data_IF_363382312779
#
_entry.id   IF_363382312779
#
_cell.length_a   1.000
_cell.length_b   1.000
_cell.length_c   1.000
_cell.angle_alpha   90.00
_cell.angle_beta   90.00
_cell.angle_gamma   90.00
#
_symmetry.space_group_name_H-M   'P 1'
#
loop_
_entity.id
_entity.type
_entity.pdbx_description
1 polymer ?
#
# COMPACT_ATOMS: atom_id res chain seq x y z
N UNK A 1 -23.20 27.53 -6.20
CA UNK A 1 -22.50 26.45 -6.56
C UNK A 1 -21.13 26.00 -6.27
N UNK A 2 -20.46 25.38 -5.18
CA UNK A 2 -19.17 25.53 -5.14
C UNK A 2 -18.42 24.39 -5.85
N UNK A 3 -17.27 24.43 -6.84
CA UNK A 3 -16.60 23.80 -7.49
C UNK A 3 -16.03 23.21 -5.92
N UNK A 4 -16.03 21.56 -5.92
CA UNK A 4 -15.03 20.57 -5.16
C UNK A 4 -13.64 20.79 -6.23
N UNK A 5 -12.84 21.23 -5.98
CA UNK A 5 -11.17 20.61 -6.30
C UNK A 5 -10.82 19.68 -5.79
N UNK A 6 -11.33 18.31 -6.52
CA UNK A 6 -10.06 17.21 -6.35
C UNK A 6 -8.69 17.57 -6.64
N UNK A 7 -8.50 18.17 -5.75
CA UNK A 7 -6.67 18.00 -6.02
C UNK A 7 -5.95 17.03 -6.42
N UNK A 8 -5.93 16.42 -7.33
CA UNK A 8 -4.55 14.84 -7.46
C UNK A 8 -3.26 15.82 -7.58
N UNK A 9 -2.14 15.61 -7.21
CA UNK A 9 -1.32 15.98 -7.27
C UNK A 9 -0.06 14.59 -7.28
N UNK A 10 0.42 14.56 -8.40
CA UNK A 10 1.21 13.38 -8.29
C UNK A 10 2.99 14.00 -8.36
N UNK A 11 3.49 13.42 -7.32
CA UNK A 11 5.15 13.74 -6.42
C UNK A 11 5.40 12.61 -6.58
N UNK A 12 7.06 12.83 -7.04
CA UNK A 12 8.08 11.62 -7.54
C UNK A 12 8.90 11.82 -6.05
N UNK A 13 9.08 10.53 -5.48
CA UNK A 13 9.79 10.48 -4.30
C UNK A 13 11.31 10.81 -4.42
N UNK A 14 12.53 11.15 -3.55
CA UNK A 14 13.62 11.61 -3.21
C UNK A 14 13.82 10.21 -3.29
N UNK A 15 15.40 9.47 -3.89
CA UNK A 15 15.89 7.94 -3.87
C UNK A 15 16.07 7.52 -2.46
N UNK A 16 16.59 8.14 -1.65
CA UNK A 16 16.22 8.27 -0.31
C UNK A 16 15.12 7.75 0.16
N UNK A 17 14.05 8.95 0.33
CA UNK A 17 12.79 8.82 0.86
C UNK A 17 11.93 7.16 -0.08
N UNK A 18 12.19 6.97 -0.85
CA UNK A 18 12.06 5.69 -1.59
C UNK A 18 12.50 4.48 -0.82
N UNK A 19 13.91 4.29 -0.86
CA UNK A 19 14.45 3.39 -0.25
C UNK A 19 13.47 3.08 1.22
N UNK A 20 13.46 4.21 2.18
CA UNK A 20 12.99 4.12 3.21
C UNK A 20 11.69 3.40 3.31
N UNK A 21 10.61 3.72 2.28
CA UNK A 21 9.10 3.74 2.10
C UNK A 21 8.89 2.33 1.55
N UNK A 22 10.35 1.82 1.14
CA UNK A 22 10.31 0.28 0.28
C UNK A 22 10.71 -0.57 1.54
N UNK A 23 11.54 -0.39 2.36
CA UNK A 23 12.02 -0.58 3.49
C UNK A 23 10.49 -1.22 4.55
N UNK A 24 9.77 -0.06 4.95
CA UNK A 24 8.77 -0.49 5.87
C UNK A 24 7.95 -1.32 5.21
N UNK A 25 7.74 -1.26 3.70
CA UNK A 25 6.49 -1.48 3.23
C UNK A 25 6.73 -3.02 2.98
N UNK A 26 8.19 -3.65 2.93
CA UNK A 26 8.41 -4.70 2.88
C UNK A 26 8.18 -5.16 4.18
N UNK A 27 8.73 -4.50 5.20
CA UNK A 27 8.56 -5.21 6.84
C UNK A 27 7.15 -5.32 7.53
N UNK A 28 6.54 -4.80 6.82
CA UNK A 28 4.87 -4.56 7.05
C UNK A 28 3.78 -5.94 6.29
N UNK A 29 4.69 -5.88 5.05
CA UNK A 29 4.12 -6.84 4.08
C UNK A 29 4.42 -8.34 4.86
N UNK A 30 5.76 -8.57 5.51
CA UNK A 30 6.56 -9.32 5.74
C UNK A 30 5.33 -10.04 7.08
N UNK A 31 5.15 -9.07 7.43
CA UNK A 31 4.37 -9.51 9.21
C UNK A 31 2.72 -9.83 8.75
N UNK A 32 2.43 -9.67 7.27
CA UNK A 32 0.63 -9.62 7.13
C UNK A 32 0.88 -11.32 6.36
N UNK A 33 2.03 -11.48 5.75
CA UNK A 33 2.34 -12.96 5.21
C UNK A 33 2.88 -13.89 6.18
N UNK A 34 2.90 -13.15 7.24
CA UNK A 34 3.44 -14.26 8.52
C UNK A 34 4.95 -14.84 8.17
N UNK A 35 5.52 -14.03 7.68
CA UNK A 35 7.02 -14.16 7.67
C UNK A 35 7.85 -13.44 8.55
N UNK A 36 8.84 -13.63 9.20
CA UNK A 36 10.05 -12.72 10.02
C UNK A 36 11.06 -12.39 8.74
N UNK A 37 11.37 -12.82 7.69
CA UNK A 37 12.07 -12.88 6.99
C UNK A 37 11.83 -13.29 5.39
N UNK A 38 12.60 -12.53 4.62
CA UNK A 38 12.65 -13.09 3.21
C UNK A 38 12.94 -14.74 2.97
N UNK A 39 11.99 -15.86 2.59
CA UNK A 39 12.83 -17.06 2.22
C UNK A 39 13.91 -17.14 1.81
N UNK A 40 14.71 -17.95 1.42
CA UNK A 40 15.75 -18.22 1.06
C UNK A 40 15.46 -19.27 0.08
N UNK A 41 15.33 -19.25 -1.22
CA UNK A 41 14.94 -20.62 -1.96
C UNK A 41 15.87 -20.87 -2.56
N UNK A 42 16.24 -21.84 -2.73
CA UNK A 42 17.29 -22.39 -4.02
C UNK A 42 16.71 -21.97 -5.92
N UNK A 43 17.45 -21.75 -6.44
CA UNK A 43 17.11 -21.13 -7.31
C UNK A 43 16.29 -22.37 -8.45
N UNK A 44 16.79 -23.39 -8.67
CA UNK A 44 16.31 -24.87 -9.55
C UNK A 44 14.75 -24.59 -9.02
N UNK A 45 14.75 -24.50 -7.62
CA UNK A 45 12.88 -24.83 -6.91
C UNK A 45 12.34 -23.68 -7.17
N UNK A 46 12.56 -22.42 -7.03
CA UNK A 46 11.93 -20.85 -7.60
C UNK A 46 11.86 -21.17 -8.96
N UNK A 47 12.60 -21.61 -10.04
CA UNK A 47 12.27 -21.67 -11.55
C UNK A 47 11.18 -22.44 -11.82
N UNK A 48 11.31 -23.69 -11.38
CA UNK A 48 10.20 -24.87 -10.93
C UNK A 48 8.61 -24.04 -10.99
N UNK A 49 8.77 -23.12 -9.62
CA UNK A 49 7.76 -23.06 -9.48
C UNK A 49 6.93 -21.69 -10.11
N UNK A 50 7.60 -21.00 -10.88
CA UNK A 50 7.56 -19.95 -11.87
C UNK A 50 6.65 -20.35 -13.32
N UNK A 51 7.43 -21.60 -13.58
CA UNK A 51 6.81 -22.19 -14.86
C UNK A 51 5.54 -22.84 -14.51
N UNK A 52 5.50 -23.58 -13.51
CA UNK A 52 4.55 -24.18 -13.23
C UNK A 52 3.15 -23.05 -13.10
N UNK A 53 3.62 -22.11 -12.05
CA UNK A 53 2.58 -20.97 -12.03
C UNK A 53 2.22 -20.08 -13.50
N UNK A 54 3.20 -19.99 -13.75
CA UNK A 54 2.53 -19.18 -15.39
C UNK A 54 1.71 -19.87 -16.52
N UNK A 55 1.93 -21.54 -16.29
CA UNK A 55 0.70 -22.32 -17.28
C UNK A 55 -0.71 -22.19 -16.38
N UNK A 56 -0.85 -22.04 -14.73
CA UNK A 56 -2.09 -21.76 -14.39
C UNK A 56 -2.42 -20.62 -14.21
N UNK A 57 -1.21 -19.90 -13.98
CA UNK A 57 -1.98 -17.73 -14.49
C UNK A 57 -2.97 -17.52 -15.31
N UNK A 58 -2.27 -18.80 -16.92
CA UNK A 58 -2.65 -18.21 -18.23
C UNK A 58 -4.33 -18.62 -18.19
N UNK A 59 -4.77 -19.59 -17.40
CA UNK A 59 -5.90 -20.68 -17.06
C UNK A 59 -6.90 -20.12 -16.03
N UNK A 60 -6.25 -19.16 -15.75
CA UNK A 60 -7.05 -18.07 -14.31
C UNK A 60 -6.96 -16.40 -15.09
N UNK A 61 -7.71 -16.04 -15.74
CA UNK A 61 -7.61 -14.82 -16.35
C UNK A 61 -8.33 -13.59 -15.25
N UNK A 62 -8.63 -14.11 -13.97
CA UNK A 62 -9.19 -13.65 -12.85
C UNK A 62 -8.10 -12.81 -11.73
N UNK A 63 -6.84 -14.01 -11.98
CA UNK A 63 -5.48 -13.69 -11.44
C UNK A 63 -4.90 -12.89 -11.98
N UNK A 64 -4.95 -12.64 -13.50
CA UNK A 64 -4.55 -12.06 -14.27
C UNK A 64 -4.58 -10.15 -14.12
N UNK A 65 -5.82 -9.98 -13.32
CA UNK A 65 -6.41 -8.98 -13.09
C UNK A 65 -5.58 -7.91 -12.12
N UNK A 66 -4.73 -7.28 -12.99
CA UNK A 66 -3.50 -6.26 -12.27
C UNK A 66 -4.28 -5.57 -11.00
N UNK A 67 -4.04 -5.18 -10.10
CA UNK A 67 -5.04 -4.71 -8.75
C UNK A 67 -5.15 -3.09 -9.60
N UNK A 68 -6.37 -3.00 -8.79
CA UNK A 68 -6.75 -1.65 -9.11
C UNK A 68 -6.01 -0.34 -9.90
N UNK A 69 -5.82 -0.53 -11.44
CA UNK A 69 -5.00 0.55 -12.05
C UNK A 69 -5.48 1.89 -11.63
N UNK A 70 -4.81 2.58 -10.67
CA UNK A 70 -4.41 3.88 -10.69
C UNK A 70 -3.07 3.82 -11.66
N UNK A 71 -3.37 4.79 -12.56
CA UNK A 71 -1.73 4.91 -13.43
C UNK A 71 -0.64 5.59 -12.80
N UNK A 72 -0.07 4.70 -11.48
CA UNK A 72 1.27 5.38 -10.74
C UNK A 72 2.34 4.46 -11.14
N UNK A 73 2.98 4.76 -11.73
CA UNK A 73 4.32 4.39 -12.21
C UNK A 73 5.48 4.10 -10.59
N UNK A 74 6.00 3.40 -10.61
CA UNK A 74 6.73 2.97 -9.57
C UNK A 74 7.68 3.84 -9.21
N UNK A 75 8.09 4.53 -8.15
CA UNK A 75 8.17 5.30 -7.33
C UNK A 75 7.51 7.00 -7.66
N UNK A 76 6.39 6.83 -8.05
CA UNK A 76 5.36 7.85 -7.62
C UNK A 76 4.30 7.80 -7.13
N UNK A 77 4.34 9.02 -6.01
CA UNK A 77 2.76 8.97 -4.88
C UNK A 77 1.39 9.38 -5.79
N UNK A 78 0.42 9.27 -5.99
CA UNK A 78 -1.22 9.69 -5.49
C UNK A 78 -1.08 10.25 -4.33
N UNK A 79 -1.46 11.37 -3.97
CA UNK A 79 -2.03 12.52 -2.87
C UNK A 79 -3.73 12.88 -3.06
N UNK A 80 -4.22 12.44 -2.36
CA UNK A 80 -5.86 12.23 -2.62
C UNK A 80 -6.41 12.94 -1.35
N UNK A 81 -6.57 14.54 -1.50
CA UNK A 81 -7.23 15.59 -0.52
C UNK A 81 -8.59 15.32 -0.34
N UNK A 82 -9.74 14.49 0.40
CA UNK A 82 -11.23 14.33 1.10
C UNK A 82 -11.45 15.43 2.13
N UNK A 83 -11.71 16.68 2.07
CA UNK A 83 -11.51 17.16 3.65
C UNK A 83 -10.69 17.14 4.25
N UNK A 84 -10.58 16.58 5.42
CA UNK A 84 -9.66 16.84 6.52
C UNK A 84 -8.64 15.31 5.97
N UNK A 85 -9.51 14.10 5.32
CA UNK A 85 -8.96 12.89 5.21
C UNK A 85 -8.05 13.15 4.19
N UNK A 86 -6.74 12.39 3.75
CA UNK A 86 -5.55 12.48 3.31
C UNK A 86 -5.29 11.13 2.67
N UNK A 87 -5.83 10.49 1.35
CA UNK A 87 -4.87 9.35 0.89
C UNK A 87 -3.61 9.25 0.08
N UNK A 88 -2.75 9.02 0.44
CA UNK A 88 -1.30 8.26 -0.17
C UNK A 88 -1.33 6.90 -0.76
N UNK A 89 -1.01 6.89 -2.13
CA UNK A 89 -0.93 5.80 -2.52
C UNK A 89 0.15 5.56 -3.50
N UNK A 90 0.38 4.32 -3.42
CA UNK A 90 1.99 4.36 -4.28
C UNK A 90 2.18 2.83 -4.97
N UNK A 91 2.84 2.83 -6.03
CA UNK A 91 2.56 1.29 -6.43
C UNK A 91 3.85 0.70 -6.29
N UNK A 92 4.42 -0.58 -5.54
CA UNK A 92 5.43 -1.46 -5.63
C UNK A 92 5.41 -2.48 -6.08
N UNK A 93 6.46 -2.80 -6.78
CA UNK A 93 6.55 -4.24 -7.63
C UNK A 93 7.29 -4.94 -6.73
N UNK A 94 7.11 -6.16 -7.48
CA UNK A 94 8.47 -7.32 -6.62
C UNK A 94 9.83 -7.03 -6.48
N UNK A 95 10.23 -6.42 -7.70
CA UNK A 95 11.94 -5.73 -7.90
C UNK A 95 12.04 -4.21 -6.81
N UNK A 96 11.15 -4.36 -6.98
CA UNK A 96 11.06 -2.92 -5.92
C UNK A 96 11.62 -3.34 -4.29
N UNK A 97 11.48 -4.62 -3.60
CA UNK A 97 11.46 -5.32 -2.49
C UNK A 97 12.19 -6.61 -2.85
N UNK A 98 12.70 -7.08 -3.81
CA UNK A 98 13.62 -8.39 -4.22
C UNK A 98 12.93 -9.29 -4.14
N UNK A 99 11.53 -9.62 -4.23
CA UNK A 99 10.49 -10.59 -3.40
C UNK A 99 10.40 -11.57 -5.46
N UNK A 100 11.02 -11.56 -6.23
CA UNK A 100 10.82 -11.80 -7.56
C UNK A 100 11.08 -13.11 -7.16
N UNK A 101 12.35 -13.60 -6.06
CA UNK A 101 12.79 -15.22 -6.53
C UNK A 101 11.77 -16.16 -5.26
N UNK A 102 10.83 -15.22 -4.41
CA UNK A 102 10.07 -15.98 -3.75
C UNK A 102 8.82 -16.06 -3.88
N UNK A 103 8.04 -14.85 -4.42
CA UNK A 103 6.87 -14.84 -4.67
C UNK A 103 6.80 -15.14 -6.32
N UNK A 104 5.62 -15.28 -6.30
CA UNK A 104 4.83 -15.47 -8.17
C UNK A 104 3.49 -14.86 -8.28
N UNK A 105 3.14 -14.41 -7.32
CA UNK A 105 1.83 -13.60 -7.57
C UNK A 105 1.68 -12.96 -6.10
N UNK A 106 1.14 -11.41 -6.46
CA UNK A 106 0.79 -10.64 -7.58
C UNK A 106 2.79 -9.89 -8.04
N UNK A 107 2.54 -9.70 -8.95
CA UNK A 107 3.69 -9.16 -9.77
C UNK A 107 3.85 -7.30 -9.32
N UNK A 108 2.62 -7.24 -8.86
CA UNK A 108 3.06 -5.78 -8.11
C UNK A 108 1.30 -5.24 -7.17
N UNK A 109 1.80 -4.18 -6.65
CA UNK A 109 0.65 -3.89 -5.67
C UNK A 109 0.87 -2.37 -5.45
N UNK A 110 -0.53 -1.87 -4.39
CA UNK A 110 -0.45 -0.42 -4.44
C UNK A 110 -1.00 -0.37 -2.94
N UNK A 111 0.12 0.30 -2.20
CA UNK A 111 0.36 0.38 -0.82
C UNK A 111 -1.00 1.76 -0.79
N UNK A 112 -1.79 1.49 0.21
CA UNK A 112 -2.61 3.20 0.28
C UNK A 112 -2.18 3.23 2.20
N UNK A 113 -2.24 4.25 2.07
CA UNK A 113 -1.92 5.32 3.78
C UNK A 113 -3.03 6.29 3.81
N UNK A 114 -4.31 6.17 5.30
CA UNK A 114 -4.73 7.00 5.13
C UNK A 114 -4.22 8.06 6.15
N UNK A 115 -4.27 9.11 6.12
CA UNK A 115 -3.99 10.43 7.16
C UNK A 115 -5.14 11.23 7.43
N UNK A 116 -5.25 12.00 8.55
CA UNK A 116 -5.94 12.96 8.59
C UNK A 116 -7.51 12.60 9.10
N UNK A 117 -7.85 12.98 10.14
CA UNK A 117 -8.89 13.92 11.07
C UNK A 117 -8.78 13.89 12.20
N UNK A 118 -9.32 14.75 12.95
CA UNK A 118 -9.60 15.08 14.30
C UNK A 118 -10.94 14.26 14.91
N UNK A 119 -10.29 12.62 14.98
CA UNK A 119 -11.57 11.64 15.38
C UNK A 119 -11.49 12.64 16.88
N UNK A 120 -12.94 13.07 17.29
CA UNK A 120 -13.68 13.55 18.39
C UNK A 120 -13.57 12.36 19.81
N UNK A 121 -12.69 11.02 19.58
CA UNK A 121 -12.47 10.12 20.54
C UNK A 121 -11.05 10.35 21.10
N UNK A 122 -11.04 11.49 22.33
CA UNK A 122 -9.57 12.09 22.99
C UNK A 122 -8.29 10.69 22.88
N UNK A 123 -8.24 9.71 22.06
CA UNK A 123 -7.10 9.15 22.47
C UNK A 123 -6.37 7.96 21.24
N UNK A 124 -6.99 8.69 20.39
CA UNK A 124 -6.96 7.92 18.91
C UNK A 124 -6.47 9.05 17.94
N UNK A 125 -5.50 9.55 18.21
CA UNK A 125 -4.56 10.91 16.85
C UNK A 125 -3.30 9.52 16.75
N UNK A 126 -3.93 8.59 15.94
CA UNK A 126 -3.14 7.75 14.84
C UNK A 126 -1.65 9.02 14.45
N UNK A 127 -0.57 8.67 15.26
CA UNK A 127 0.91 10.28 14.17
C UNK A 127 0.86 9.58 13.38
N UNK A 128 0.70 10.99 12.54
CA UNK A 128 1.40 11.14 11.20
C UNK A 128 2.57 9.83 11.16
N UNK A 129 2.61 8.99 10.59
CA UNK A 129 4.08 8.42 10.54
C UNK A 129 5.55 9.50 10.13
N UNK A 130 6.19 9.36 11.27
CA UNK A 130 7.23 10.32 11.11
C UNK A 130 8.17 10.37 9.83
N UNK A 131 8.40 9.34 9.44
CA UNK A 131 8.82 9.14 7.65
C UNK A 131 8.26 10.13 6.59
N UNK A 132 6.59 10.16 6.95
CA UNK A 132 5.94 10.61 6.03
C UNK A 132 6.24 12.43 6.09
N UNK A 133 6.53 13.02 7.05
CA UNK A 133 7.22 14.24 7.78
C UNK A 133 8.36 14.28 7.13
N UNK A 134 9.37 13.54 7.38
CA UNK A 134 10.46 13.94 6.99
C UNK A 134 11.22 13.72 5.66
N UNK A 135 9.85 13.11 4.50
CA UNK A 135 10.24 12.88 3.00
C UNK A 135 9.20 14.12 2.35
N UNK A 136 8.56 15.09 3.28
CA UNK A 136 8.20 16.04 2.97
C UNK A 136 6.66 16.65 2.01
N UNK A 137 5.94 15.05 2.38
CA UNK A 137 4.66 14.40 1.64
C UNK A 137 3.80 15.35 2.25
N UNK A 138 3.52 15.45 3.08
CA UNK A 138 2.54 16.95 3.78
C UNK A 138 3.13 18.14 4.50
N UNK A 139 2.70 18.93 3.49
CA UNK A 139 3.20 20.28 4.39
C UNK A 139 2.49 20.52 5.49
N UNK A 140 2.89 20.93 6.67
CA UNK A 140 2.22 20.66 8.11
C UNK A 140 1.01 21.94 7.46
N UNK A 141 -0.13 21.23 7.83
CA UNK A 141 -1.27 22.72 7.64
C UNK A 141 -1.29 23.53 8.99
N UNK A 142 -0.59 24.51 8.68
CA UNK A 142 -0.42 25.69 8.99
C UNK A 142 -1.34 26.43 9.75
N UNK A 143 -2.26 26.49 9.28
CA UNK A 143 -3.85 27.03 9.53
C UNK A 143 -4.97 26.29 8.86
N UNK A 144 -5.42 25.00 9.79
CA UNK A 144 -6.73 24.59 9.82
C UNK A 144 -7.71 25.72 10.06
N UNK A 145 -8.68 26.06 9.77
CA UNK A 145 -10.01 26.67 10.47
C UNK A 145 -10.60 25.44 11.61
N UNK A 146 -11.01 26.30 12.50
CA UNK A 146 -11.31 25.43 13.41
C UNK A 146 -13.07 24.65 13.13
N UNK A 147 -12.63 23.58 13.14
CA UNK A 147 -13.74 22.87 12.99
C UNK A 147 -15.38 22.85 13.43
N UNK A 148 -16.57 23.03 13.24
CA UNK A 148 -17.25 23.01 14.02
C UNK A 148 -17.86 21.60 14.29
N UNK A 149 -18.16 21.63 15.83
CA UNK A 149 -17.92 20.68 16.79
C UNK A 149 -19.26 19.47 16.89
N UNK A 150 -20.24 19.57 15.93
CA UNK A 150 -20.74 18.47 15.16
C UNK A 150 -20.34 17.79 14.24
N UNK A 151 -20.27 16.20 14.93
CA UNK A 151 -20.29 15.13 14.21
C UNK A 151 -18.82 15.06 13.41
N UNK A 152 -17.94 14.70 14.11
CA UNK A 152 -16.35 14.57 13.54
C UNK A 152 -16.05 13.55 13.23
N UNK A 153 -16.22 13.84 11.67
CA UNK A 153 -15.82 12.53 10.91
C UNK A 153 -14.36 11.70 10.38
N UNK A 154 -14.42 10.26 10.63
CA UNK A 154 -13.27 9.88 11.47
C UNK A 154 -12.55 9.25 9.79
N UNK A 155 -11.36 9.70 8.88
CA UNK A 155 -11.03 8.78 8.15
C UNK A 155 -10.54 7.59 8.14
N UNK A 156 -11.20 6.44 7.48
CA UNK A 156 -10.85 5.23 7.80
C UNK A 156 -10.22 4.20 6.69
N UNK A 157 -9.46 3.37 6.64
CA UNK A 157 -9.30 2.57 5.53
C UNK A 157 -10.12 1.75 4.90
N UNK A 158 -10.71 1.88 3.81
CA UNK A 158 -11.28 0.25 3.47
C UNK A 158 -10.52 -0.47 2.88
N UNK A 159 -10.39 -2.05 3.67
CA UNK A 159 -9.14 -3.37 3.34
C UNK A 159 -10.07 -3.76 2.63
N UNK A 160 -9.28 -4.18 1.84
CA UNK A 160 -9.85 -5.57 0.53
C UNK A 160 -8.52 -6.63 0.65
N UNK A 161 -9.01 -7.98 0.57
CA UNK A 161 -8.18 -9.33 0.68
C UNK A 161 -7.01 -8.81 -1.06
N UNK A 162 -5.75 -9.12 -0.86
CA UNK A 162 -5.26 -9.26 -1.96
C UNK A 162 -4.73 -10.73 -1.74
N UNK A 163 -4.24 -11.66 -2.43
CA UNK A 163 -4.09 -12.82 -2.40
C UNK A 163 -2.37 -12.65 -3.12
N UNK A 164 -1.27 -13.47 -2.53
CA UNK A 164 -0.15 -13.72 -2.52
C UNK A 164 -0.10 -15.36 -2.65
N UNK A 165 0.84 -15.47 -3.99
CA UNK A 165 1.27 -17.10 -4.02
C UNK A 165 2.56 -16.87 -3.82
N UNK A 166 3.22 -17.32 -2.80
CA UNK A 166 4.51 -17.55 -2.82
C UNK A 166 5.56 -19.02 -2.34
N UNK A 167 6.83 -18.99 -2.45
CA UNK A 167 6.98 -20.28 -2.06
C UNK A 167 7.72 -20.05 -0.35
N UNK A 168 7.67 -20.85 0.57
CA UNK A 168 8.66 -21.16 2.02
C UNK A 168 10.07 -21.58 1.87
N UNK A 169 10.48 -21.61 2.64
CA UNK A 169 12.10 -22.13 2.69
C UNK A 169 11.99 -23.89 2.18
N UNK A 170 10.68 -24.35 2.57
CA UNK A 170 11.03 -25.77 2.34
C UNK A 170 10.59 -26.33 0.83
N UNK A 171 10.24 -25.06 -0.11
CA UNK A 171 9.38 -25.08 -1.30
C UNK A 171 8.29 -25.24 -1.54
N UNK A 172 7.75 -25.51 0.08
CA UNK A 172 6.01 -25.46 -0.26
C UNK A 172 5.44 -24.15 -1.01
N UNK A 173 4.85 -24.58 -1.69
CA UNK A 173 3.50 -23.48 -2.00
C UNK A 173 2.50 -22.54 -1.26
N UNK A 174 2.34 -21.32 -0.82
CA UNK A 174 1.33 -20.67 0.04
C UNK A 174 0.61 -19.69 -0.57
N UNK A 175 -0.68 -19.95 -0.18
CA UNK A 175 -1.33 -18.87 -0.57
C UNK A 175 -1.99 -18.52 0.90
N UNK A 176 -1.94 -16.68 0.47
CA UNK A 176 -2.51 -16.34 1.99
C UNK A 176 -3.20 -14.71 0.70
N UNK A 177 -4.24 -14.44 1.60
CA UNK A 177 -4.94 -12.86 1.48
C UNK A 177 -5.01 -11.52 2.29
N UNK A 178 -3.69 -11.35 2.20
CA UNK A 178 -3.78 -10.35 4.00
C UNK A 178 -5.08 -9.49 3.03
N UNK A 179 -5.29 -8.32 4.05
CA UNK A 179 -6.35 -7.20 3.81
C UNK A 179 -5.38 -5.81 3.73
N UNK A 180 -5.09 -5.74 2.77
CA UNK A 180 -4.67 -4.11 2.45
C UNK A 180 -5.93 -3.03 2.18
N UNK A 181 -4.89 -1.93 2.96
CA UNK A 181 -5.97 -0.48 2.64
C UNK A 181 -6.10 -0.29 0.90
N UNK A 182 -7.42 -0.24 0.66
CA UNK A 182 -7.65 0.26 -0.71
C UNK A 182 -8.22 1.61 -1.03
N UNK A 183 -8.90 1.86 0.12
CA UNK A 183 -9.13 3.56 -0.27
C UNK A 183 -8.86 4.23 1.22
N UNK A 184 -9.62 5.51 1.27
CA UNK A 184 -9.28 6.25 2.99
C UNK A 184 -11.12 7.02 2.45
N UNK A 185 -11.87 6.60 3.36
CA UNK A 185 -13.62 6.98 3.45
C UNK A 185 -13.42 8.07 4.89
N UNK A 186 -14.28 8.95 4.60
CA UNK A 186 -14.71 10.15 5.97
C UNK A 186 -16.20 8.97 6.26
N UNK A 187 -15.93 8.56 7.60
CA UNK A 187 -17.24 7.99 8.02
C UNK A 187 -17.94 8.91 8.64
N UNK A 188 -19.17 9.48 9.10
CA UNK A 188 -19.60 10.34 9.95
C UNK A 188 -20.15 10.00 11.30
#
# INVERSE_FOLDING_TARGET
MLNKGKWNTEETWSKNCWAEVLWRTASVMLRHLRLDRPPRIAANVADRAREAWAKVAQELPALSSQGQHHNISSNQMLLLRRGSCVQISYHVTLDDLGWQTWVLHPNSFIITICLGCQCHRKEERSPTPIWIQECGLLEQPSHLPPVDSKQGRCCRPRRTPLPFTFLQEDGTLVVQAPRLNSDCHCQP
#
